data_IF_352729433682
#
_entry.id   IF_352729433682
#
_cell.length_a   1.000
_cell.length_b   1.000
_cell.length_c   1.000
_cell.angle_alpha   90.00
_cell.angle_beta   90.00
_cell.angle_gamma   90.00
#
_symmetry.space_group_name_H-M   'P 1'
#
loop_
_entity.id
_entity.type
_entity.pdbx_description
1 polymer ?
#
# COMPACT_ATOMS: atom_id res chain seq x y z
N UNK A 1 -73.53 30.08 13.46
CA UNK A 1 -73.37 28.93 13.45
C UNK A 1 -72.05 28.28 13.72
N UNK A 2 -72.08 27.21 14.67
CA UNK A 2 -70.83 26.13 14.64
C UNK A 2 -69.97 26.86 15.44
N UNK A 3 -69.69 26.75 17.09
CA UNK A 3 -68.94 25.36 17.46
C UNK A 3 -67.99 24.54 17.06
N UNK A 4 -66.99 24.29 17.77
CA UNK A 4 -65.90 23.53 17.90
C UNK A 4 -64.78 23.99 18.22
N UNK A 5 -64.04 24.49 19.55
CA UNK A 5 -63.00 23.02 20.25
C UNK A 5 -61.98 22.93 20.16
N UNK A 6 -61.05 22.97 20.58
CA UNK A 6 -59.82 22.20 21.24
C UNK A 6 -59.22 21.26 20.43
N UNK A 7 -58.27 20.84 19.92
CA UNK A 7 -57.24 19.83 20.47
C UNK A 7 -55.60 20.08 19.98
N UNK A 8 -55.03 19.40 20.95
CA UNK A 8 -53.54 19.74 21.57
C UNK A 8 -53.13 18.54 20.98
N UNK A 9 -52.37 18.86 20.85
CA UNK A 9 -50.52 17.66 20.56
C UNK A 9 -49.66 18.32 20.23
N UNK A 10 -48.51 18.58 20.99
CA UNK A 10 -47.22 17.55 21.83
C UNK A 10 -46.90 16.48 21.05
N UNK A 11 -45.20 16.48 20.80
CA UNK A 11 -44.10 16.12 20.52
C UNK A 11 -43.89 15.46 19.22
N UNK A 12 -42.52 15.63 18.37
CA UNK A 12 -41.22 15.24 18.76
C UNK A 12 -40.26 15.66 18.38
N UNK A 13 -39.53 16.27 18.65
CA UNK A 13 -37.86 16.31 18.30
C UNK A 13 -37.40 14.82 17.18
N UNK A 14 -36.78 15.40 15.70
CA UNK A 14 -36.32 14.39 15.43
C UNK A 14 -35.93 15.49 14.11
N UNK A 15 -34.71 15.68 13.85
CA UNK A 15 -33.08 14.75 14.03
C UNK A 15 -32.01 15.82 13.28
N UNK A 16 -31.54 16.45 13.33
CA UNK A 16 -30.12 16.54 12.87
C UNK A 16 -29.02 15.05 12.89
N UNK A 17 -29.58 14.64 11.65
CA UNK A 17 -28.65 13.61 11.26
C UNK A 17 -29.04 12.90 10.37
N UNK A 18 -28.51 13.41 9.29
CA UNK A 18 -28.54 12.26 7.92
C UNK A 18 -26.68 12.46 7.80
N UNK A 19 -26.04 13.67 7.82
CA UNK A 19 -24.71 13.78 8.05
C UNK A 19 -23.43 12.58 8.69
N UNK A 20 -23.73 12.48 9.82
CA UNK A 20 -23.13 11.61 10.46
C UNK A 20 -23.30 9.90 10.40
N UNK A 21 -23.88 9.58 10.42
CA UNK A 21 -24.40 8.20 9.93
C UNK A 21 -23.97 7.71 8.03
N UNK A 22 -23.49 8.25 7.68
CA UNK A 22 -22.80 8.44 6.41
C UNK A 22 -21.26 8.67 6.53
N UNK A 23 -20.92 9.28 7.29
CA UNK A 23 -19.37 9.40 7.54
C UNK A 23 -19.08 8.09 8.96
N UNK A 24 -19.53 7.57 9.57
CA UNK A 24 -19.55 6.46 10.88
C UNK A 24 -19.44 5.27 9.83
N UNK A 25 -20.16 4.98 8.97
CA UNK A 25 -20.53 3.87 8.11
C UNK A 25 -19.60 3.18 7.26
N UNK A 26 -18.89 4.30 6.87
CA UNK A 26 -17.67 4.00 5.88
C UNK A 26 -15.72 3.57 6.56
N UNK A 27 -16.31 3.75 8.14
CA UNK A 27 -15.14 3.14 9.04
C UNK A 27 -15.03 1.70 8.91
N UNK A 28 -16.49 1.00 9.25
CA UNK A 28 -16.67 -0.38 8.85
C UNK A 28 -16.28 -1.38 7.87
N UNK A 29 -16.29 -0.85 6.38
CA UNK A 29 -16.49 -1.80 5.58
C UNK A 29 -15.56 -1.43 4.13
N UNK A 30 -14.75 -0.51 4.35
CA UNK A 30 -13.36 -0.62 3.32
C UNK A 30 -12.02 -1.09 3.91
N UNK A 31 -11.21 -1.55 2.79
CA UNK A 31 -9.97 -1.54 3.28
C UNK A 31 -9.12 -0.37 3.60
N UNK A 32 -9.24 0.25 4.96
CA UNK A 32 -8.42 1.39 5.08
C UNK A 32 -6.67 1.51 4.37
N UNK A 33 -7.05 2.31 3.62
CA UNK A 33 -5.48 2.77 2.88
C UNK A 33 -4.30 2.95 3.92
N UNK A 34 -5.01 3.17 5.26
CA UNK A 34 -4.30 4.18 6.30
C UNK A 34 -4.02 2.89 7.38
N UNK A 35 -4.44 1.89 7.34
CA UNK A 35 -4.95 0.82 8.50
C UNK A 35 -3.63 0.51 9.38
N UNK A 36 -2.57 0.83 8.75
CA UNK A 36 -1.19 0.07 9.15
C UNK A 36 -0.29 1.55 9.81
N UNK A 37 -0.87 3.06 9.72
CA UNK A 37 -0.69 4.06 9.73
C UNK A 37 -1.29 4.29 11.39
N UNK A 38 -3.08 4.12 11.18
CA UNK A 38 -3.81 4.76 12.02
C UNK A 38 -3.39 3.77 13.35
N UNK A 39 -2.86 2.20 12.75
CA UNK A 39 -2.05 1.10 14.21
C UNK A 39 -1.09 1.49 14.66
N UNK A 40 0.02 2.52 14.26
CA UNK A 40 0.94 2.71 14.35
C UNK A 40 1.16 4.01 15.27
N UNK A 41 0.11 4.98 15.04
CA UNK A 41 0.15 6.04 15.33
C UNK A 41 -1.23 6.13 16.64
N UNK A 42 -2.17 5.18 16.86
CA UNK A 42 -2.90 5.17 17.86
C UNK A 42 -3.54 6.69 17.45
N UNK A 43 -4.58 7.01 16.53
CA UNK A 43 -5.09 8.15 15.90
C UNK A 43 -6.68 7.90 16.14
N UNK A 44 -6.92 9.35 16.80
CA UNK A 44 -8.33 9.37 17.40
C UNK A 44 -9.06 9.72 16.28
N UNK A 45 -10.71 9.52 16.39
CA UNK A 45 -11.68 9.22 15.22
C UNK A 45 -11.81 10.61 14.75
N UNK A 46 -11.40 11.85 15.18
CA UNK A 46 -10.84 13.18 14.26
C UNK A 46 -9.73 13.50 13.73
N UNK A 47 -8.67 12.61 14.40
CA UNK A 47 -6.97 12.98 13.66
C UNK A 47 -7.34 12.00 12.49
N UNK A 48 -8.47 10.78 12.10
CA UNK A 48 -8.18 9.79 11.79
C UNK A 48 -9.03 10.26 10.18
N UNK A 49 -9.94 11.37 10.59
CA UNK A 49 -10.80 11.88 9.43
C UNK A 49 -9.86 12.85 9.14
N UNK A 50 -9.23 13.50 9.72
CA UNK A 50 -8.14 14.64 9.15
C UNK A 50 -7.35 14.16 8.59
N UNK A 51 -6.49 12.55 8.77
CA UNK A 51 -5.17 12.19 8.17
C UNK A 51 -5.65 11.39 7.04
N UNK A 52 -6.68 11.07 6.83
CA UNK A 52 -7.51 10.55 5.44
C UNK A 52 -7.48 11.02 4.17
N UNK A 53 -7.26 12.27 4.02
CA UNK A 53 -7.33 12.94 2.73
C UNK A 53 -5.80 12.40 2.23
N UNK A 54 -4.98 13.23 3.41
CA UNK A 54 -3.35 12.76 3.12
C UNK A 54 -2.77 11.38 2.81
N UNK A 55 -3.49 9.91 3.73
CA UNK A 55 -3.32 9.03 3.79
C UNK A 55 -3.79 8.02 2.15
N UNK A 56 -5.11 8.52 1.83
CA UNK A 56 -5.42 8.16 0.52
C UNK A 56 -4.34 8.99 -0.57
N UNK A 57 -4.37 10.05 -0.70
CA UNK A 57 -3.15 10.78 -1.45
C UNK A 57 -2.67 9.86 -2.04
N UNK A 58 -1.49 9.65 -0.27
CA UNK A 58 -0.43 8.67 -0.57
C UNK A 58 -0.08 7.20 -1.01
N UNK A 59 -1.31 6.57 -0.38
CA UNK A 59 -1.62 5.29 -1.43
C UNK A 59 -1.82 5.03 -2.62
N UNK A 60 -2.70 6.67 -3.13
CA UNK A 60 -3.00 6.79 -4.61
C UNK A 60 -1.94 6.98 -5.35
N UNK A 61 -0.55 7.94 -4.93
CA UNK A 61 1.05 8.24 -5.57
C UNK A 61 1.73 7.32 -5.76
N UNK A 62 1.82 6.28 -4.38
CA UNK A 62 2.76 5.09 -4.23
C UNK A 62 2.46 4.04 -5.59
N UNK A 63 1.06 4.16 -5.67
CA UNK A 63 0.45 3.39 -6.59
C UNK A 63 0.72 3.40 -8.10
N UNK A 64 0.94 4.25 -8.57
CA UNK A 64 1.22 5.34 -9.64
C UNK A 64 2.65 5.14 -9.75
N UNK A 65 3.56 5.77 -8.46
CA UNK A 65 4.93 5.64 -8.72
C UNK A 65 5.04 3.74 -8.90
N UNK A 66 4.43 2.84 -8.31
CA UNK A 66 5.15 1.50 -8.67
C UNK A 66 4.50 1.05 -9.92
N UNK A 67 2.88 1.23 -10.47
CA UNK A 67 2.86 1.11 -11.55
C UNK A 67 4.00 1.51 -12.94
N UNK A 68 4.04 2.87 -12.67
CA UNK A 68 5.17 3.67 -13.68
C UNK A 68 6.40 2.71 -13.79
N UNK A 69 6.81 2.62 -12.36
CA UNK A 69 8.06 2.11 -12.45
C UNK A 69 8.47 0.64 -12.88
N UNK A 70 7.49 -0.16 -12.70
CA UNK A 70 7.63 -1.30 -13.08
C UNK A 70 6.82 -1.29 -14.43
N UNK A 71 6.39 -0.34 -15.03
CA UNK A 71 6.03 -0.49 -17.01
C UNK A 71 7.74 -0.49 -16.93
N UNK A 72 8.02 0.57 -16.39
CA UNK A 72 9.22 1.21 -17.11
C UNK A 72 10.68 -0.01 -17.54
N UNK A 73 10.44 -0.79 -15.77
CA UNK A 73 11.22 -2.15 -15.61
C UNK A 73 11.38 -3.00 -16.79
N UNK A 74 9.97 -3.31 -17.23
CA UNK A 74 10.00 -4.36 -18.45
C UNK A 74 9.42 -3.85 -19.32
N UNK A 75 9.82 -2.65 -19.50
CA UNK A 75 9.51 -2.10 -21.00
C UNK A 75 11.56 -2.00 -21.23
N UNK A 76 12.23 -1.95 -20.39
CA UNK A 76 14.10 -1.75 -20.60
C UNK A 76 14.57 -3.32 -21.17
N UNK A 77 13.36 -4.13 -20.73
CA UNK A 77 13.83 -4.93 -21.31
C UNK A 77 13.21 -5.81 -23.07
N UNK A 78 14.35 -6.71 -23.90
CA UNK A 78 13.97 -7.10 -24.83
C UNK A 78 12.77 -7.63 -25.18
N UNK A 79 12.04 -8.29 -25.93
CA UNK A 79 10.49 -8.75 -25.93
C UNK A 79 10.73 -10.16 -25.39
N UNK A 80 11.38 -10.91 -26.28
CA UNK A 80 11.83 -12.30 -25.49
C UNK A 80 12.03 -12.12 -24.25
N UNK A 81 12.77 -11.91 -23.30
CA UNK A 81 13.29 -11.63 -22.03
C UNK A 81 11.95 -11.31 -21.24
N UNK A 82 11.65 -10.18 -21.84
CA UNK A 82 10.26 -9.56 -21.21
C UNK A 82 9.08 -10.76 -21.32
N UNK A 83 8.87 -11.96 -22.03
CA UNK A 83 8.08 -12.87 -22.13
C UNK A 83 8.63 -13.72 -21.27
N UNK A 84 9.91 -13.92 -20.89
CA UNK A 84 10.53 -15.25 -20.18
C UNK A 84 10.15 -14.63 -18.21
N UNK A 85 10.17 -13.54 -18.36
CA UNK A 85 10.72 -13.07 -17.22
C UNK A 85 8.97 -13.29 -16.53
N UNK A 86 7.96 -12.79 -17.29
CA UNK A 86 6.31 -13.03 -16.95
C UNK A 86 6.06 -14.87 -16.65
N UNK A 87 6.73 -15.54 -17.45
CA UNK A 87 6.56 -16.81 -17.29
C UNK A 87 7.20 -17.18 -15.97
N UNK A 88 8.48 -17.18 -15.65
CA UNK A 88 8.74 -17.16 -14.21
C UNK A 88 8.34 -16.63 -13.30
N UNK A 89 7.74 -15.16 -13.69
CA UNK A 89 6.78 -14.25 -12.27
C UNK A 89 5.47 -15.26 -12.19
N UNK A 90 4.92 -15.96 -13.17
CA UNK A 90 3.61 -16.45 -13.54
C UNK A 90 3.47 -17.60 -12.28
N UNK A 91 4.75 -18.45 -12.84
CA UNK A 91 4.72 -19.92 -11.79
C UNK A 91 5.19 -19.61 -10.61
N UNK A 92 5.98 -18.37 -10.29
CA UNK A 92 6.54 -18.16 -8.59
C UNK A 92 5.17 -17.75 -7.89
N UNK A 93 4.02 -16.70 -8.44
CA UNK A 93 2.69 -16.38 -8.04
C UNK A 93 2.10 -18.03 -7.97
N UNK A 94 2.06 -18.58 -9.01
CA UNK A 94 1.07 -19.76 -8.72
C UNK A 94 1.69 -21.21 -7.90
N UNK A 95 3.20 -20.86 -7.49
CA UNK A 95 3.40 -22.19 -6.44
C UNK A 95 2.87 -21.28 -5.22
N UNK A 96 3.00 -20.00 -4.73
CA UNK A 96 2.40 -19.74 -4.04
C UNK A 96 0.88 -19.61 -4.09
N UNK A 97 0.08 -19.66 -4.98
CA UNK A 97 -1.09 -19.88 -4.52
C UNK A 97 -1.56 -20.96 -4.49
N UNK A 98 -0.75 -21.95 -4.73
CA UNK A 98 -0.95 -24.06 -4.99
C UNK A 98 -0.72 -24.54 -3.03
N UNK A 99 -0.49 -23.74 -2.24
CA UNK A 99 0.55 -23.88 -1.02
C UNK A 99 -1.24 -23.90 -0.41
N UNK A 100 -1.82 -25.24 0.21
CA UNK A 100 -3.03 -25.81 1.00
C UNK A 100 -3.76 -24.89 1.47
N UNK A 101 -2.80 -24.33 2.60
CA UNK A 101 -3.48 -24.14 3.85
C UNK A 101 -3.49 -22.36 3.87
N UNK A 102 -5.80 -22.00 4.10
CA UNK A 102 -5.94 -20.64 3.77
C UNK A 102 -6.45 -20.24 5.04
N UNK A 103 -5.92 -20.52 6.61
CA UNK A 103 -6.14 -20.30 7.81
C UNK A 103 -5.13 -19.73 8.87
N UNK A 104 -3.51 -19.39 8.01
CA UNK A 104 -2.73 -18.55 8.67
C UNK A 104 -1.72 -18.60 7.32
N UNK A 105 -1.57 -17.37 6.68
CA UNK A 105 -0.84 -16.79 5.55
C UNK A 105 0.53 -17.34 5.21
N UNK A 106 1.00 -17.69 4.44
CA UNK A 106 2.53 -18.50 4.11
C UNK A 106 3.54 -17.54 5.05
N UNK A 107 4.00 -18.47 5.51
CA UNK A 107 5.42 -18.20 6.09
C UNK A 107 6.36 -17.52 6.00
N UNK A 108 7.12 -16.32 6.19
CA UNK A 108 8.47 -15.92 5.68
C UNK A 108 9.00 -17.22 5.54
N UNK A 109 9.70 -17.91 5.91
CA UNK A 109 10.29 -19.31 5.28
C UNK A 109 9.58 -19.80 4.00
N UNK A 110 8.48 -19.88 3.91
CA UNK A 110 8.12 -20.43 2.65
C UNK A 110 7.88 -19.85 1.14
N UNK A 111 7.93 -18.72 1.58
CA UNK A 111 7.78 -17.83 0.20
C UNK A 111 9.24 -17.10 -0.13
N UNK A 112 10.21 -17.16 0.96
CA UNK A 112 11.46 -16.85 0.72
C UNK A 112 12.12 -17.59 -0.17
N UNK A 113 12.10 -18.91 -0.17
CA UNK A 113 13.13 -19.32 -0.89
C UNK A 113 12.87 -19.83 -2.37
N UNK A 114 11.02 -19.49 -2.86
CA UNK A 114 10.52 -19.32 -4.23
C UNK A 114 10.78 -18.06 -4.67
N UNK A 115 11.04 -17.39 -4.10
CA UNK A 115 11.76 -15.43 -4.83
C UNK A 115 12.60 -15.22 -4.77
N UNK A 116 13.66 -16.15 -3.69
CA UNK A 116 14.53 -16.14 -4.01
C UNK A 116 15.28 -16.87 -5.30
N UNK A 117 14.43 -18.02 -5.49
CA UNK A 117 14.76 -18.81 -7.10
C UNK A 117 14.57 -18.33 -8.21
N UNK A 118 13.16 -17.80 -7.90
CA UNK A 118 12.90 -16.99 -9.66
C UNK A 118 13.33 -15.63 -9.83
N UNK A 119 13.81 -14.95 -8.43
CA UNK A 119 14.71 -13.64 -9.06
C UNK A 119 15.85 -14.24 -9.22
N UNK A 120 16.66 -15.29 -9.28
CA UNK A 120 17.86 -15.46 -9.60
C UNK A 120 18.14 -16.12 -10.70
N UNK A 121 17.08 -16.85 -11.48
CA UNK A 121 16.57 -17.13 -12.74
C UNK A 121 16.41 -16.57 -13.62
N UNK A 122 15.74 -15.11 -13.02
CA UNK A 122 15.72 -13.90 -14.20
C UNK A 122 17.04 -13.03 -14.02
N UNK A 123 17.59 -12.97 -13.00
CA UNK A 123 18.95 -12.68 -13.08
C UNK A 123 19.96 -12.89 -14.22
N UNK A 124 19.90 -14.44 -14.09
CA UNK A 124 20.77 -15.39 -15.04
C UNK A 124 20.08 -15.00 -16.13
N UNK A 125 18.98 -14.69 -17.14
CA UNK A 125 18.76 -14.17 -18.11
C UNK A 125 18.78 -13.23 -19.15
N UNK A 126 19.14 -11.69 -17.83
CA UNK A 126 19.17 -10.33 -18.36
C UNK A 126 20.70 -10.46 -18.79
N UNK A 127 20.72 -9.75 -19.90
CA UNK A 127 22.21 -9.23 -20.39
C UNK A 127 22.57 -8.10 -19.27
N UNK A 128 23.62 -7.88 -19.28
CA UNK A 128 24.62 -6.87 -18.23
C UNK A 128 23.24 -4.94 -18.69
N UNK A 129 23.25 -4.47 -19.85
CA UNK A 129 22.68 -3.94 -20.17
C UNK A 129 21.16 -3.68 -19.39
N UNK A 130 20.18 -4.74 -19.56
CA UNK A 130 18.92 -4.38 -19.39
C UNK A 130 19.05 -4.61 -17.61
N UNK A 131 20.07 -5.99 -17.38
CA UNK A 131 20.21 -5.56 -15.75
C UNK A 131 20.43 -4.07 -15.10
N UNK A 132 21.22 -3.20 -15.79
CA UNK A 132 21.52 -1.85 -15.27
C UNK A 132 20.36 -0.91 -15.38
N UNK A 133 19.59 -0.97 -16.40
CA UNK A 133 18.49 -0.70 -17.02
C UNK A 133 17.40 -0.58 -15.91
N UNK A 134 17.07 -1.92 -15.36
CA UNK A 134 16.19 -2.52 -14.33
C UNK A 134 16.62 -1.47 -12.83
N UNK A 135 17.75 -1.97 -12.67
CA UNK A 135 17.96 -1.04 -11.37
C UNK A 135 18.51 0.44 -11.52
N UNK A 136 18.16 0.50 -12.35
CA UNK A 136 18.46 2.52 -12.29
C UNK A 136 16.81 2.54 -12.20
N UNK A 137 15.66 1.98 -13.00
CA UNK A 137 14.09 1.97 -12.59
C UNK A 137 14.29 1.54 -10.91
N UNK A 138 14.50 0.60 -9.86
CA UNK A 138 14.29 0.49 -8.92
C UNK A 138 14.94 1.93 -8.19
N UNK A 139 15.96 2.11 -8.25
CA UNK A 139 16.41 3.53 -7.88
C UNK A 139 15.37 4.48 -8.06
N UNK A 140 15.22 4.79 -8.99
CA UNK A 140 13.69 6.03 -9.08
C UNK A 140 12.68 5.47 -8.52
N UNK A 141 12.14 4.03 -8.44
CA UNK A 141 11.26 4.19 -7.14
C UNK A 141 11.48 4.10 -6.03
N UNK A 142 12.65 3.47 -5.55
CA UNK A 142 13.19 4.16 -4.09
C UNK A 142 13.20 5.53 -3.61
N UNK A 143 13.67 6.63 -4.14
CA UNK A 143 13.80 7.45 -4.52
C UNK A 143 12.33 8.50 -4.45
N UNK A 144 11.52 7.95 -5.03
CA UNK A 144 10.00 8.34 -5.36
C UNK A 144 9.44 7.97 -4.03
N UNK A 145 9.39 6.70 -3.62
CA UNK A 145 9.05 6.16 -2.25
C UNK A 145 9.26 7.19 -1.17
N UNK A 146 11.09 7.17 -0.58
CA UNK A 146 11.20 8.05 0.26
C UNK A 146 10.58 9.53 -0.40
N UNK A 147 10.33 9.90 -0.73
CA UNK A 147 9.99 11.00 -1.36
C UNK A 147 8.70 11.56 -1.44
N UNK A 148 7.70 10.49 -1.34
CA UNK A 148 6.20 10.43 -0.82
C UNK A 148 6.27 10.21 0.46
N UNK A 149 6.80 9.54 0.64
CA UNK A 149 6.79 9.48 2.55
C UNK A 149 7.23 10.53 3.41
N UNK A 150 8.34 11.15 3.24
CA UNK A 150 9.00 12.26 3.71
C UNK A 150 7.61 13.44 3.61
N UNK A 151 7.22 13.53 2.46
CA UNK A 151 6.33 13.88 2.86
C UNK A 151 4.45 14.09 3.49
N UNK A 152 4.12 12.72 3.00
CA UNK A 152 3.56 12.47 3.90
C UNK A 152 3.11 12.43 5.43
N UNK A 153 4.93 12.07 6.28
CA UNK A 153 5.03 12.49 7.42
C UNK A 153 5.09 14.02 7.84
N UNK A 154 5.59 14.82 6.77
CA UNK A 154 5.38 16.30 6.77
C UNK A 154 3.64 16.47 7.46
N UNK A 155 2.89 16.21 6.23
CA UNK A 155 1.72 16.81 6.27
C UNK A 155 0.66 16.13 7.76
N UNK A 156 1.24 14.77 8.24
CA UNK A 156 0.73 14.11 9.36
C UNK A 156 0.92 15.06 10.48
N UNK A 157 2.82 15.37 10.61
CA UNK A 157 2.91 15.84 11.78
C UNK A 157 2.32 16.95 12.86
N UNK A 158 1.78 17.92 11.97
CA UNK A 158 1.05 19.36 12.45
C UNK A 158 -0.73 18.21 13.54
N UNK A 159 -1.08 17.22 12.67
CA UNK A 159 -2.31 16.66 12.89
C UNK A 159 -1.89 15.96 14.57
N UNK A 160 -0.87 15.80 14.67
CA UNK A 160 -0.44 14.96 15.69
C UNK A 160 -0.02 15.04 17.50
N UNK A 161 -0.39 14.85 18.48
CA UNK A 161 0.30 15.27 19.40
C UNK A 161 1.67 14.74 19.63
N UNK A 162 2.43 15.42 20.70
CA UNK A 162 4.05 15.35 21.49
C UNK A 162 4.00 13.93 21.25
N UNK A 163 3.34 13.16 22.15
CA UNK A 163 3.34 11.51 21.85
C UNK A 163 3.69 10.68 20.35
N UNK A 164 2.33 11.37 19.77
CA UNK A 164 2.33 10.70 18.55
C UNK A 164 3.50 10.81 17.42
N UNK A 165 3.71 12.15 17.47
CA UNK A 165 5.29 12.53 16.81
C UNK A 165 6.32 12.14 16.85
N UNK A 166 6.64 11.82 18.09
CA UNK A 166 7.89 10.45 18.94
C UNK A 166 7.16 9.17 18.00
N UNK A 167 6.20 8.61 18.24
CA UNK A 167 5.69 7.36 17.69
C UNK A 167 5.59 7.49 16.03
N UNK A 168 5.43 8.75 15.45
CA UNK A 168 5.59 8.50 13.82
C UNK A 168 7.45 8.42 13.68
N UNK A 169 7.97 9.12 14.00
CA UNK A 169 9.60 9.36 13.91
C UNK A 169 10.19 7.89 14.46
N UNK A 170 10.05 7.30 15.69
CA UNK A 170 10.17 5.65 15.64
C UNK A 170 9.91 5.06 14.83
N UNK A 171 9.00 4.97 14.31
CA UNK A 171 8.52 4.58 13.58
C UNK A 171 8.78 4.34 11.67
N UNK A 172 8.84 5.63 11.64
CA UNK A 172 9.91 6.17 10.49
C UNK A 172 11.02 5.66 10.12
N UNK A 173 11.72 5.60 11.35
CA UNK A 173 13.42 5.19 11.85
C UNK A 173 13.66 3.80 11.36
N UNK A 174 12.67 3.02 11.92
CA UNK A 174 12.12 1.18 11.98
C UNK A 174 11.92 1.48 10.48
N UNK A 175 11.27 2.17 10.10
CA UNK A 175 11.19 1.41 8.32
C UNK A 175 12.27 1.66 7.77
N UNK A 176 13.06 3.20 7.56
CA UNK A 176 14.26 3.28 6.99
C UNK A 176 15.59 2.00 7.39
N UNK A 177 15.19 1.60 8.92
CA UNK A 177 16.78 0.26 8.72
C UNK A 177 16.19 -0.62 8.85
N UNK A 178 14.84 -0.88 8.66
CA UNK A 178 14.78 -2.30 7.65
C UNK A 178 14.90 -2.17 6.45
N UNK A 179 14.53 -1.06 5.56
CA UNK A 179 14.58 -1.14 4.45
C UNK A 179 16.38 -0.79 4.07
N UNK A 180 17.54 -0.29 4.26
CA UNK A 180 18.94 -0.61 4.64
C UNK A 180 19.23 -2.12 5.29
N UNK A 181 18.65 -2.82 5.76
CA UNK A 181 18.73 -4.26 5.72
C UNK A 181 18.47 -5.36 5.00
N UNK A 182 17.83 -4.60 3.70
CA UNK A 182 17.11 -5.28 2.78
C UNK A 182 18.26 -5.65 1.70
N UNK A 183 18.51 -6.88 1.65
CA UNK A 183 19.64 -7.09 0.46
C UNK A 183 20.29 -6.33 -0.37
N UNK A 184 21.11 -6.63 -1.10
CA UNK A 184 21.80 -6.07 -2.41
C UNK A 184 20.76 -5.30 -3.39
N UNK A 185 20.75 -4.32 -4.28
CA UNK A 185 20.03 -3.88 -5.23
C UNK A 185 20.10 -5.14 -6.48
N UNK A 186 19.07 -6.06 -6.46
CA UNK A 186 18.53 -7.08 -7.25
C UNK A 186 17.68 -6.50 -8.74
N UNK A 187 18.17 -6.79 -9.29
CA UNK A 187 17.07 -6.41 -10.53
C UNK A 187 16.25 -7.75 -10.96
N UNK A 188 16.89 -8.99 -11.09
CA UNK A 188 15.87 -10.18 -10.96
C UNK A 188 14.21 -10.26 -9.98
N UNK A 189 14.36 -9.55 -8.77
CA UNK A 189 13.65 -9.64 -7.23
C UNK A 189 12.79 -8.35 -7.73
N UNK A 190 13.21 -7.64 -8.65
CA UNK A 190 12.38 -5.81 -8.70
C UNK A 190 11.52 -6.11 -9.84
N UNK A 191 11.53 -6.98 -11.07
CA UNK A 191 11.06 -7.20 -11.95
C UNK A 191 9.95 -8.87 -11.77
N UNK A 192 10.79 -9.82 -10.81
CA UNK A 192 9.53 -10.35 -10.08
C UNK A 192 8.51 -10.15 -9.62
N UNK A 193 8.23 -8.78 -9.09
CA UNK A 193 7.29 -7.42 -8.59
C UNK A 193 6.13 -7.55 -9.60
N UNK A 194 7.18 -6.67 -10.84
CA UNK A 194 6.46 -5.88 -11.87
C UNK A 194 6.20 -6.57 -12.91
N UNK A 195 6.61 -7.95 -13.11
CA UNK A 195 5.90 -8.61 -14.16
C UNK A 195 4.61 -9.75 -12.96
N UNK A 196 4.19 -9.25 -11.72
CA UNK A 196 3.30 -10.31 -11.19
C UNK A 196 2.16 -10.07 -11.89
N UNK A 197 1.26 -11.18 -11.76
CA UNK A 197 -0.44 -11.25 -12.65
C UNK A 197 -0.88 -10.58 -12.11
N UNK A 198 -2.06 -9.56 -12.22
CA UNK A 198 -3.35 -8.95 -11.71
C UNK A 198 -3.69 -10.31 -10.44
N UNK A 199 -4.16 -9.35 -9.42
CA UNK A 199 -5.02 -9.81 -8.38
C UNK A 199 -6.11 -9.96 -9.29
N UNK A 200 -6.71 -11.12 -9.89
CA UNK A 200 -8.29 -11.23 -10.46
C UNK A 200 -9.43 -11.45 -8.81
#
# INVERSE_FOLDING_TARGET
>A
MKEFLSALIVIATFSAAPVLAGVVAQAESGQHHAAWVERALDLTPQERQQAEPILRDTARRMHELHSRTSAAALAALSPDHRSRVREIAAGAHQQLRAHPEPQHGLTRSEIAPIFTKSAGEIDALLTPQESQAVLAQRQEFEAGHDAIWAETVAQLRPLLSGEQQQKLDAWSAKVKEHEAQRHQPDAGRFLLMAAAPPKG
#
